data_IF_261081293444
#
_entry.id   IF_261081293444
#
_cell.length_a   1.000
_cell.length_b   1.000
_cell.length_c   1.000
_cell.angle_alpha   90.00
_cell.angle_beta   90.00
_cell.angle_gamma   90.00
#
_symmetry.space_group_name_H-M   'P 1'
#
loop_
_entity.id
_entity.type
_entity.pdbx_description
1 polymer ?
#
# COMPACT_ATOMS: atom_id res chain seq x y z
N UNK A 1 8.96 -21.55 -3.96
CA UNK A 1 10.60 -21.53 -4.20
C UNK A 1 10.61 -23.16 -5.04
N UNK A 2 10.38 -24.15 -5.15
CA UNK A 2 10.29 -25.66 -5.57
C UNK A 2 10.42 -24.72 -7.29
N UNK A 3 9.05 -24.13 -7.45
CA UNK A 3 8.72 -23.72 -8.52
C UNK A 3 10.45 -23.07 -9.82
N UNK A 4 10.43 -22.14 -9.40
CA UNK A 4 11.75 -21.33 -9.29
C UNK A 4 13.41 -22.65 -9.81
N UNK A 5 13.41 -23.66 -8.27
CA UNK A 5 14.57 -24.81 -8.52
C UNK A 5 14.09 -25.20 -9.90
N UNK A 6 13.27 -25.96 -10.11
CA UNK A 6 13.01 -26.81 -11.49
C UNK A 6 13.20 -25.63 -12.59
N UNK A 7 13.26 -24.80 -13.06
CA UNK A 7 13.73 -23.71 -13.80
C UNK A 7 15.20 -23.38 -13.32
N UNK A 8 16.04 -24.08 -12.35
CA UNK A 8 17.05 -23.49 -12.99
C UNK A 8 17.22 -22.34 -11.69
N UNK A 9 16.58 -22.14 -11.46
CA UNK A 9 17.05 -20.61 -10.28
C UNK A 9 17.13 -20.83 -9.12
N UNK A 10 18.44 -20.09 -8.08
CA UNK A 10 18.24 -20.23 -6.94
C UNK A 10 17.66 -18.78 -6.31
N UNK A 11 16.96 -19.02 -5.20
CA UNK A 11 16.19 -17.66 -4.78
C UNK A 11 16.68 -17.88 -2.94
N UNK A 12 17.37 -16.10 -2.91
CA UNK A 12 18.10 -15.95 -1.58
C UNK A 12 16.86 -15.22 -1.13
N UNK A 13 16.44 -15.01 0.21
CA UNK A 13 15.73 -13.83 0.59
C UNK A 13 16.75 -12.80 1.79
N UNK A 14 16.79 -11.39 1.17
CA UNK A 14 17.90 -10.92 1.91
C UNK A 14 17.00 -9.75 2.62
N UNK A 15 17.52 -8.64 3.73
CA UNK A 15 16.99 -7.80 3.79
C UNK A 15 17.23 -6.74 3.02
N UNK A 16 16.17 -5.64 2.73
CA UNK A 16 16.81 -4.50 2.24
C UNK A 16 17.98 -3.90 2.43
N UNK A 17 17.82 -3.63 4.07
CA UNK A 17 18.80 -2.76 4.78
C UNK A 17 19.86 -3.71 5.06
N UNK A 18 20.04 -5.25 4.77
CA UNK A 18 21.09 -5.84 4.58
C UNK A 18 22.93 -5.16 4.09
N UNK A 19 23.55 -4.25 4.59
CA UNK A 19 24.64 -4.01 3.83
C UNK A 19 25.86 -4.56 3.91
N UNK A 20 25.58 -6.03 4.53
CA UNK A 20 27.05 -7.05 4.19
C UNK A 20 26.07 -7.88 2.63
N UNK A 21 25.02 -7.88 1.77
CA UNK A 21 24.72 -8.03 0.66
C UNK A 21 25.60 -7.69 -0.45
N UNK A 22 26.01 -8.61 -1.06
CA UNK A 22 26.47 -8.22 -2.33
C UNK A 22 25.61 -8.63 -3.88
N UNK A 23 25.07 -7.32 -3.61
CA UNK A 23 23.95 -7.05 -4.22
C UNK A 23 24.28 -7.40 -6.33
N UNK A 24 25.53 -7.34 -6.13
CA UNK A 24 26.60 -7.24 -7.57
C UNK A 24 26.52 -9.07 -7.86
N UNK A 25 26.23 -10.23 -6.87
CA UNK A 25 26.41 -11.34 -7.45
C UNK A 25 25.27 -12.03 -7.55
N UNK A 26 24.15 -11.28 -7.82
CA UNK A 26 23.00 -11.68 -8.17
C UNK A 26 22.56 -11.15 -9.62
N UNK A 27 21.69 -12.26 -10.24
CA UNK A 27 21.22 -11.94 -11.74
C UNK A 27 20.14 -10.40 -12.04
N UNK A 28 19.42 -10.99 -10.81
CA UNK A 28 18.56 -10.10 -10.63
C UNK A 28 17.95 -9.80 -9.13
N UNK A 29 17.48 -8.82 -8.72
CA UNK A 29 16.87 -8.25 -7.38
C UNK A 29 14.96 -8.34 -7.85
N UNK A 30 14.19 -9.16 -6.92
CA UNK A 30 12.40 -8.66 -6.86
C UNK A 30 12.52 -8.30 -5.18
N UNK A 31 11.38 -7.34 -5.39
CA UNK A 31 11.11 -6.61 -3.92
C UNK A 31 9.94 -7.29 -3.80
N UNK A 32 10.00 -8.46 -2.66
CA UNK A 32 8.86 -9.06 -1.90
C UNK A 32 8.19 -8.49 -1.16
N UNK A 33 8.37 -8.73 0.99
CA UNK A 33 7.34 -8.35 1.40
C UNK A 33 8.09 -7.37 2.41
N UNK A 34 8.94 -6.23 1.85
CA UNK A 34 9.17 -5.20 3.09
C UNK A 34 8.28 -4.22 3.20
N UNK A 35 7.24 -4.56 4.57
CA UNK A 35 6.28 -4.06 5.35
C UNK A 35 6.57 -2.92 6.48
N UNK A 36 8.18 -2.81 6.20
CA UNK A 36 8.64 -2.13 7.30
C UNK A 36 9.34 -0.69 6.81
N UNK A 37 9.02 0.01 5.20
CA UNK A 37 10.35 1.11 4.88
C UNK A 37 9.26 2.23 5.32
N UNK A 38 7.94 2.31 5.27
CA UNK A 38 7.34 3.45 5.48
C UNK A 38 7.72 4.64 6.41
N UNK A 39 8.36 3.76 7.83
CA UNK A 39 9.32 4.81 8.61
C UNK A 39 10.46 5.21 8.37
N UNK A 40 10.98 4.37 7.21
CA UNK A 40 12.84 4.36 6.64
C UNK A 40 12.21 5.02 5.01
N UNK A 41 11.28 5.68 4.63
CA UNK A 41 10.80 5.81 3.53
C UNK A 41 12.24 6.31 2.62
N UNK A 42 13.25 7.39 3.15
CA UNK A 42 14.43 7.71 2.41
C UNK A 42 15.24 6.36 1.96
N UNK A 43 15.62 6.18 3.73
CA UNK A 43 16.63 4.98 3.44
C UNK A 43 16.42 3.71 2.47
N UNK A 44 15.42 3.37 2.39
CA UNK A 44 14.44 2.32 1.48
C UNK A 44 14.48 2.84 0.25
N UNK A 45 14.24 3.82 -0.01
CA UNK A 45 14.62 4.28 -1.70
C UNK A 45 16.11 4.64 -2.45
N UNK A 46 16.64 5.02 -1.33
CA UNK A 46 18.13 4.89 -1.27
C UNK A 46 18.79 3.83 -1.75
N UNK A 47 18.62 2.89 -1.36
CA UNK A 47 19.34 1.37 -0.94
C UNK A 47 18.77 0.85 -2.20
N UNK A 48 17.21 0.96 -2.57
CA UNK A 48 16.88 0.21 -3.78
C UNK A 48 17.74 1.18 -5.26
N UNK A 49 17.88 2.29 -5.03
CA UNK A 49 18.44 2.97 -6.02
C UNK A 49 20.11 2.21 -5.85
N UNK A 50 20.87 2.18 -4.37
CA UNK A 50 22.28 1.13 -5.31
C UNK A 50 21.88 -0.08 -5.24
N UNK A 51 20.96 -1.21 -5.09
CA UNK A 51 20.65 -2.03 -5.85
C UNK A 51 20.86 -2.17 -6.76
N UNK A 52 19.60 -1.43 -7.83
CA UNK A 52 19.30 -1.38 -9.43
C UNK A 52 20.62 -0.50 -9.84
N UNK A 53 21.41 0.10 -8.97
CA UNK A 53 23.14 0.20 -9.90
C UNK A 53 24.19 -0.60 -9.86
N UNK A 54 23.67 -2.17 -9.12
CA UNK A 54 24.30 -3.29 -9.18
C UNK A 54 23.72 -4.45 -10.07
N UNK A 55 22.64 -4.50 -9.90
CA UNK A 55 21.60 -6.19 -10.74
C UNK A 55 20.44 -5.34 -11.05
N UNK A 56 19.99 -6.06 -12.16
CA UNK A 56 18.40 -5.74 -12.42
C UNK A 56 17.39 -5.81 -11.41
N UNK A 57 16.55 -4.63 -10.83
CA UNK A 57 15.76 -4.55 -9.64
C UNK A 57 14.61 -4.17 -10.60
N UNK A 58 13.47 -5.69 -9.79
CA UNK A 58 12.67 -5.76 -10.58
C UNK A 58 11.44 -5.02 -9.56
N UNK A 59 10.62 -4.86 -10.15
CA UNK A 59 9.88 -3.08 -9.76
C UNK A 59 11.35 -1.65 -10.20
N UNK A 60 11.54 -1.56 -10.59
CA UNK A 60 12.87 -0.22 -10.80
C UNK A 60 12.34 0.99 -9.61
N UNK A 61 13.22 1.30 -9.03
CA UNK A 61 13.44 2.11 -7.79
C UNK A 61 12.33 3.53 -8.41
N UNK A 62 12.45 4.11 -9.43
CA UNK A 62 11.72 5.14 -9.80
C UNK A 62 10.26 4.75 -10.01
N UNK A 63 9.61 3.46 -10.29
CA UNK A 63 8.65 3.23 -10.00
C UNK A 63 8.36 2.88 -8.32
N UNK A 64 8.93 2.56 -7.30
CA UNK A 64 8.95 2.57 -5.91
C UNK A 64 8.80 3.98 -5.16
N UNK A 65 9.59 4.66 -6.04
CA UNK A 65 9.69 5.89 -5.63
C UNK A 65 8.32 6.42 -5.67
N UNK A 66 7.70 6.32 -7.02
CA UNK A 66 6.11 6.88 -7.31
C UNK A 66 4.94 6.30 -6.35
N UNK A 67 5.44 4.99 -6.61
CA UNK A 67 3.96 4.73 -5.98
C UNK A 67 4.34 4.30 -4.17
N UNK A 68 4.99 4.24 -3.51
CA UNK A 68 5.63 3.88 -2.22
C UNK A 68 4.62 5.32 -1.09
N UNK A 69 4.62 6.59 -1.84
CA UNK A 69 3.52 7.84 -1.74
C UNK A 69 2.28 7.33 -2.35
N UNK A 70 1.40 7.30 -1.23
CA UNK A 70 -0.14 7.51 -1.95
C UNK A 70 -0.78 8.67 -2.68
N UNK A 71 0.34 9.30 -2.76
CA UNK A 71 -0.21 10.70 -3.85
C UNK A 71 0.08 10.04 -5.21
N UNK A 72 0.15 9.48 -5.78
CA UNK A 72 0.25 8.46 -7.15
C UNK A 72 -1.06 8.53 -7.42
N UNK A 73 -1.89 8.44 -6.91
CA UNK A 73 -3.57 8.36 -7.25
C UNK A 73 -3.84 9.79 -7.68
N UNK A 74 -3.00 10.72 -7.33
CA UNK A 74 -3.49 11.73 -8.32
C UNK A 74 -3.07 11.65 -9.57
N UNK A 75 -1.81 10.98 -9.78
CA UNK A 75 -1.34 10.97 -11.39
C UNK A 75 -2.86 10.03 -12.07
N UNK A 76 -3.16 9.07 -10.99
CA UNK A 76 -3.91 7.96 -11.92
C UNK A 76 -5.27 8.62 -12.10
N UNK A 77 -5.55 9.37 -11.52
CA UNK A 77 -6.80 10.29 -11.42
C UNK A 77 -6.36 11.41 -12.60
N UNK A 78 -5.76 12.00 -12.59
CA UNK A 78 -5.47 13.24 -13.93
C UNK A 78 -5.12 12.07 -15.60
N UNK A 79 -4.97 10.74 -15.33
CA UNK A 79 -5.42 9.64 -16.30
C UNK A 79 -6.63 9.11 -16.61
N UNK A 80 -7.39 9.82 -15.90
CA UNK A 80 -8.88 9.25 -16.10
C UNK A 80 -9.31 7.72 -14.79
N UNK A 81 -8.55 7.60 -14.18
CA UNK A 81 -8.88 6.69 -13.04
C UNK A 81 -10.23 6.72 -12.33
N UNK A 82 -11.12 6.00 -12.05
CA UNK A 82 -12.15 6.59 -10.91
C UNK A 82 -11.45 5.91 -9.58
N UNK A 83 -11.50 7.34 -8.80
CA UNK A 83 -11.40 6.94 -7.52
C UNK A 83 -12.08 7.69 -6.44
N UNK A 84 -11.70 7.27 -5.63
CA UNK A 84 -12.68 7.21 -4.36
C UNK A 84 -12.38 9.41 -3.70
N UNK A 85 -13.28 9.68 -3.68
CA UNK A 85 -13.32 11.15 -3.34
C UNK A 85 -12.21 11.48 -2.20
N UNK A 86 -10.77 11.93 -2.42
CA UNK A 86 -9.75 11.95 -1.50
C UNK A 86 -9.81 13.69 -1.03
N UNK A 87 -9.31 13.59 0.20
CA UNK A 87 -8.08 14.86 0.69
C UNK A 87 -6.82 14.29 1.02
N UNK A 88 -6.22 15.47 0.21
CA UNK A 88 -4.93 15.25 0.81
C UNK A 88 -4.16 16.20 1.49
N UNK A 89 -3.78 15.74 3.07
CA UNK A 89 -3.64 16.53 3.97
C UNK A 89 -2.76 16.42 4.62
N UNK A 90 -1.32 17.27 4.40
CA UNK A 90 -0.03 17.61 4.57
C UNK A 90 0.33 17.75 6.44
N UNK A 91 -0.65 18.62 7.03
CA UNK A 91 -0.54 18.43 8.00
C UNK A 91 -2.03 18.66 9.11
N UNK A 92 -2.13 17.63 9.87
CA UNK A 92 -3.26 17.47 10.25
C UNK A 92 -3.37 18.46 11.83
N UNK A 93 -4.50 19.69 11.29
CA UNK A 93 -4.61 20.47 12.48
C UNK A 93 -6.01 19.95 12.43
N UNK A 94 -6.51 20.50 13.92
CA UNK A 94 -7.63 20.25 14.42
C UNK A 94 -9.08 20.29 13.83
N UNK A 95 -8.28 21.90 13.22
CA UNK A 95 -9.45 22.52 12.20
C UNK A 95 -9.85 21.80 10.91
N UNK A 96 -8.41 21.55 10.15
CA UNK A 96 -8.56 20.90 8.83
C UNK A 96 -9.22 19.22 9.29
N UNK A 97 -9.15 18.37 10.63
CA UNK A 97 -10.07 17.69 10.72
C UNK A 97 -11.24 17.56 10.93
N UNK A 98 -12.05 18.81 11.70
CA UNK A 98 -12.75 19.12 11.23
C UNK A 98 -14.01 19.48 9.95
N UNK A 99 -13.03 20.05 9.15
CA UNK A 99 -13.25 20.15 8.07
C UNK A 99 -13.44 19.19 6.84
N UNK A 100 -12.74 18.02 7.28
CA UNK A 100 -12.37 16.87 6.20
C UNK A 100 -13.52 16.49 6.29
N UNK A 101 -15.02 16.36 7.04
CA UNK A 101 -16.26 15.82 7.15
C UNK A 101 -16.88 16.87 6.27
N UNK A 102 -16.97 17.86 6.49
CA UNK A 102 -17.61 19.01 6.10
C UNK A 102 -17.49 19.11 4.41
N UNK A 103 -15.95 18.65 4.19
CA UNK A 103 -15.57 18.50 2.13
C UNK A 103 -15.99 17.44 1.80
N UNK A 104 -16.03 16.42 2.59
CA UNK A 104 -16.20 15.37 1.43
C UNK A 104 -17.80 15.16 1.87
N UNK A 105 -18.99 15.50 2.78
CA UNK A 105 -20.29 15.15 3.22
C UNK A 105 -20.87 14.21 3.46
N UNK A 106 -19.38 13.66 4.68
CA UNK A 106 -19.70 12.53 5.03
C UNK A 106 -19.58 12.18 6.70
N UNK A 107 -20.28 11.34 7.35
CA UNK A 107 -20.03 11.27 9.20
C UNK A 107 -19.41 10.19 9.25
N UNK A 108 -18.62 9.42 8.59
CA UNK A 108 -17.36 8.45 8.57
C UNK A 108 -16.66 8.87 7.70
N UNK A 109 -15.16 8.62 7.97
CA UNK A 109 -14.02 9.03 7.44
C UNK A 109 -13.12 7.72 7.80
N UNK A 110 -11.76 7.46 7.02
CA UNK A 110 -11.13 6.66 7.03
C UNK A 110 -10.00 7.83 6.83
N UNK A 111 -8.96 7.76 7.71
CA UNK A 111 -7.62 8.84 7.36
C UNK A 111 -6.42 7.68 7.59
N UNK A 112 -5.41 7.65 6.74
CA UNK A 112 -4.65 6.97 6.32
C UNK A 112 -3.75 7.89 6.02
N UNK A 113 -1.97 7.25 6.41
CA UNK A 113 -0.93 8.00 6.27
C UNK A 113 -0.55 7.67 4.71
N UNK A 114 -0.16 8.80 4.18
CA UNK A 114 0.38 8.98 2.80
C UNK A 114 1.17 8.00 2.42
N UNK A 115 2.45 7.79 3.44
CA UNK A 115 3.47 6.72 2.89
C UNK A 115 2.88 5.84 4.15
N UNK A 116 2.83 4.53 3.84
CA UNK A 116 1.97 3.80 5.18
C UNK A 116 2.18 1.94 4.42
N UNK A 117 1.64 1.38 5.31
CA UNK A 117 1.43 -0.02 4.85
C UNK A 117 0.48 -1.03 6.02
N UNK A 118 -0.05 -1.84 6.07
CA UNK A 118 -0.01 -2.68 6.76
C UNK A 118 -1.62 -1.93 7.45
N UNK A 119 -2.24 -0.56 7.08
CA UNK A 119 -3.23 -0.17 7.79
C UNK A 119 -2.60 0.49 9.51
N UNK A 120 -1.26 0.65 9.29
CA UNK A 120 -0.46 1.61 10.41
C UNK A 120 -0.97 2.57 9.94
N UNK A 121 -1.59 3.50 11.46
CA UNK A 121 -1.88 4.90 11.71
C UNK A 121 -3.21 5.19 10.39
N UNK A 122 -3.98 4.37 10.31
CA UNK A 122 -5.22 4.29 10.18
C UNK A 122 -6.35 4.01 10.86
N UNK A 123 -7.14 5.43 10.94
CA UNK A 123 -8.30 5.21 11.84
C UNK A 123 -9.46 5.62 10.88
N UNK A 124 -10.28 5.11 11.50
CA UNK A 124 -12.20 5.38 11.46
C UNK A 124 -12.76 6.01 12.10
N UNK A 125 -13.19 7.60 11.46
CA UNK A 125 -13.24 8.49 12.74
C UNK A 125 -14.68 8.80 12.27
N UNK A 126 -15.68 8.65 13.39
CA UNK A 126 -17.39 9.51 13.35
C UNK A 126 -17.05 10.85 13.32
N UNK A 127 -17.73 12.04 12.59
CA UNK A 127 -18.18 13.40 12.64
C UNK A 127 -18.35 13.68 14.60
N UNK A 128 -17.64 14.23 14.92
CA UNK A 128 -17.65 14.78 16.71
C UNK A 128 -16.55 13.68 17.79
N UNK A 129 -16.01 12.68 16.89
CA UNK A 129 -14.63 12.06 17.39
C UNK A 129 -13.98 13.02 18.10
N UNK A 130 -12.85 12.79 19.16
CA UNK A 130 -11.89 13.25 19.39
C UNK A 130 -10.79 13.09 18.32
N UNK A 131 -10.60 14.46 17.97
CA UNK A 131 -9.12 13.71 16.68
C UNK A 131 -7.96 13.52 17.37
N UNK A 132 -7.64 11.86 17.01
CA UNK A 132 -6.17 11.65 17.07
C UNK A 132 -5.52 12.38 16.83
N UNK A 133 -3.91 11.85 17.82
CA UNK A 133 -2.49 12.76 17.35
C UNK A 133 -2.53 12.20 15.41
N UNK A 134 -2.21 12.83 14.64
CA UNK A 134 -2.12 12.27 13.23
C UNK A 134 -0.64 13.09 12.47
N UNK A 135 0.99 12.70 13.07
CA UNK A 135 1.66 13.50 13.20
C UNK A 135 2.41 13.56 11.40
N UNK A 136 1.76 12.61 10.67
CA UNK A 136 2.00 12.59 9.33
C UNK A 136 0.83 13.09 8.58
N UNK A 137 1.32 13.39 7.21
CA UNK A 137 0.49 13.46 5.93
C UNK A 137 -0.37 12.56 5.73
N UNK A 138 -1.56 12.70 5.41
CA UNK A 138 -2.70 11.95 5.67
C UNK A 138 -3.22 12.02 4.07
N UNK A 139 -4.22 10.80 3.94
CA UNK A 139 -4.95 11.08 2.20
C UNK A 139 -6.70 10.55 3.33
N UNK A 140 -7.39 11.22 3.37
CA UNK A 140 -8.85 11.19 3.92
C UNK A 140 -9.85 10.46 3.23
N UNK A 141 -10.45 9.92 3.61
CA UNK A 141 -11.69 9.70 2.34
C UNK A 141 -12.76 8.98 3.39
N UNK A 142 -13.87 8.94 1.82
CA UNK A 142 -15.26 8.16 2.60
C UNK A 142 -15.03 6.74 3.24
N UNK A 143 -15.50 6.37 4.26
CA UNK A 143 -15.68 5.19 4.68
C UNK A 143 -16.44 4.37 3.87
N UNK A 144 -16.35 3.10 3.45
CA UNK A 144 -16.96 2.53 2.41
C UNK A 144 -17.81 1.55 3.22
N UNK A 145 -18.81 1.28 3.81
CA UNK A 145 -19.05 -0.61 4.13
C UNK A 145 -19.13 -1.39 3.62
N UNK A 146 -19.14 -1.17 2.41
CA UNK A 146 -19.17 -2.18 1.45
C UNK A 146 -17.93 -2.78 1.55
N UNK A 147 -16.78 -2.70 2.14
CA UNK A 147 -15.59 -3.40 2.39
C UNK A 147 -15.84 -4.54 3.95
N UNK A 148 -16.89 -4.35 4.13
CA UNK A 148 -17.18 -5.22 5.01
C UNK A 148 -17.96 -6.31 4.71
N UNK A 149 -19.16 -6.11 3.67
CA UNK A 149 -20.23 -7.04 3.08
C UNK A 149 -19.41 -7.67 2.11
N UNK A 150 -18.63 -7.11 1.38
CA UNK A 150 -18.23 -7.14 -0.21
C UNK A 150 -16.64 -7.36 -0.32
N UNK A 151 -15.63 -7.08 0.48
CA UNK A 151 -14.45 -7.34 0.87
C UNK A 151 -14.11 -6.31 -0.44
N UNK A 152 -12.95 -6.60 -0.22
CA UNK A 152 -11.57 -6.08 -1.40
C UNK A 152 -11.02 -6.81 -2.38
N UNK A 153 -11.12 -6.10 -3.38
CA UNK A 153 -10.94 -7.14 -5.12
C UNK A 153 -9.40 -6.28 -4.87
N UNK A 154 -8.57 -7.32 -5.38
CA UNK A 154 -7.66 -7.01 -5.52
C UNK A 154 -6.94 -7.89 -7.06
N UNK A 155 -6.71 -7.29 -8.02
CA UNK A 155 -6.26 -7.58 -9.38
C UNK A 155 -4.46 -7.52 -9.55
N UNK A 156 -3.97 -8.62 -9.50
CA UNK A 156 -2.42 -9.01 -9.55
C UNK A 156 -1.99 -9.01 -11.16
N UNK A 157 -1.27 -8.48 -11.83
CA UNK A 157 -0.66 -8.07 -12.81
C UNK A 157 0.52 -8.50 -12.86
N UNK A 158 1.45 -9.10 -13.88
CA UNK A 158 2.48 -9.68 -13.77
C UNK A 158 3.14 -9.04 -15.49
N UNK A 159 3.57 -8.17 -16.15
CA UNK A 159 4.56 -7.81 -17.18
C UNK A 159 3.10 -7.20 -18.05
N UNK A 160 2.37 -7.01 -17.26
CA UNK A 160 0.56 -6.20 -17.72
C UNK A 160 -0.11 -7.22 -18.13
N UNK A 161 -0.23 -8.53 -18.01
CA UNK A 161 -1.05 -9.40 -18.14
C UNK A 161 -1.42 -9.82 -17.05
N UNK A 162 -2.94 -9.98 -16.18
CA UNK A 162 -3.81 -10.52 -15.29
C UNK A 162 -3.19 -11.72 -15.07
N UNK A 163 -2.68 -12.01 -13.72
CA UNK A 163 -2.24 -13.39 -13.52
C UNK A 163 -3.24 -14.01 -12.48
N UNK A 164 -3.85 -13.32 -11.96
CA UNK A 164 -5.11 -14.24 -10.97
C UNK A 164 -5.62 -12.69 -10.39
N UNK A 165 -6.76 -12.87 -9.21
CA UNK A 165 -7.22 -11.99 -8.56
C UNK A 165 -7.87 -12.39 -7.01
N UNK A 166 -7.50 -12.06 -6.29
CA UNK A 166 -7.75 -11.94 -4.69
C UNK A 166 -9.06 -11.33 -4.20
N UNK A 167 -9.84 -11.64 -3.35
CA UNK A 167 -10.94 -11.14 -2.67
C UNK A 167 -10.58 -11.00 -1.10
N UNK A 168 -10.30 -10.10 -0.56
CA UNK A 168 -10.50 -9.87 1.06
C UNK A 168 -11.12 -9.44 1.69
N UNK A 169 -11.47 -10.18 3.04
CA UNK A 169 -12.58 -9.84 3.53
C UNK A 169 -11.90 -9.78 5.01
N UNK A 170 -12.46 -8.12 5.73
CA UNK A 170 -12.24 -8.25 7.39
C UNK A 170 -13.09 -9.53 7.91
N UNK A 171 -12.11 -9.77 9.15
CA UNK A 171 -12.83 -10.73 9.98
C UNK A 171 -14.34 -9.38 10.75
N UNK A 172 -15.55 -10.59 11.19
CA UNK A 172 -16.95 -9.86 11.61
C UNK A 172 -16.61 -8.59 12.70
N UNK A 173 -16.89 -7.39 12.52
CA UNK A 173 -16.50 -6.46 13.22
C UNK A 173 -16.04 -5.55 12.81
N UNK A 174 -14.79 -5.93 12.33
CA UNK A 174 -13.85 -4.60 11.57
C UNK A 174 -13.81 -4.51 10.40
N UNK A 175 -12.98 -3.49 9.64
CA UNK A 175 -12.69 -3.13 9.03
C UNK A 175 -11.45 -3.24 7.90
N UNK A 176 -10.70 -3.53 8.90
CA UNK A 176 -9.55 -4.43 8.41
C UNK A 176 -9.28 -5.16 7.35
N UNK A 177 -8.96 -5.53 6.29
CA UNK A 177 -8.38 -6.38 5.54
C UNK A 177 -7.23 -7.39 5.85
N UNK A 178 -6.42 -6.74 6.67
CA UNK A 178 -5.00 -7.27 6.51
C UNK A 178 -4.92 -8.66 7.47
N UNK A 179 -4.31 -9.86 7.34
CA UNK A 179 -4.04 -11.35 7.85
C UNK A 179 -3.64 -10.60 9.26
N UNK A 180 -2.65 -9.69 9.15
CA UNK A 180 -2.56 -9.41 11.23
C UNK A 180 -3.91 -8.55 11.52
N UNK A 181 -4.98 -8.39 11.66
CA UNK A 181 -6.24 -8.11 11.71
C UNK A 181 -7.35 -9.20 12.27
N UNK A 182 -6.67 -10.39 11.27
CA UNK A 182 -7.85 -11.13 11.24
C UNK A 182 -8.58 -11.57 10.17
N UNK A 183 -8.03 -10.97 8.55
CA UNK A 183 -8.80 -10.65 7.52
C UNK A 183 -7.92 -12.04 6.95
N UNK A 184 -8.95 -12.18 6.03
CA UNK A 184 -9.18 -13.46 5.28
C UNK A 184 -8.69 -13.32 3.48
N UNK A 185 -8.11 -14.10 3.00
CA UNK A 185 -7.81 -13.63 1.54
C UNK A 185 -8.15 -15.35 0.70
N UNK A 186 -8.88 -15.17 -0.74
CA UNK A 186 -9.45 -16.22 -1.28
C UNK A 186 -9.03 -15.59 -2.91
N UNK A 187 -8.49 -16.37 -3.37
CA UNK A 187 -8.38 -16.38 -5.36
C UNK A 187 -9.47 -16.58 -5.66
N UNK A 188 -10.07 -15.91 -6.71
CA UNK A 188 -10.91 -15.37 -7.42
C UNK A 188 -11.10 -15.65 -8.94
N UNK A 189 -11.90 -16.44 -9.52
CA UNK A 189 -11.80 -15.79 -11.25
C UNK A 189 -12.57 -14.90 -10.99
N UNK A 190 -12.29 -13.27 -12.03
CA UNK A 190 -13.08 -12.45 -11.65
C UNK A 190 -14.23 -12.65 -13.15
N UNK A 191 -15.45 -12.96 -12.90
CA UNK A 191 -16.62 -12.61 -13.89
C UNK A 191 -16.06 -11.73 -14.76
N UNK A 192 -16.31 -11.83 -16.04
CA UNK A 192 -16.12 -10.92 -17.30
C UNK A 192 -17.15 -10.07 -17.87
#
# INVERSE_FOLDING_TARGET
>A
RPEFAERGMEISDICWDDNSADWASFDAALIGTTWDYWDRQTEFLSTLEAIEGQTCLFNPAALVRWNSDKTYLKDLAHRGANLIPTLWIDDMTHDQYRRAFDALDETQLVFKRQVGAGASGQYLLTSGDPAPDMPHPMMVQPFLPTIQTEGELSFIFIDGDLSHALIKRAKPGDYRIQSSYGGQEETIVPDG
#
